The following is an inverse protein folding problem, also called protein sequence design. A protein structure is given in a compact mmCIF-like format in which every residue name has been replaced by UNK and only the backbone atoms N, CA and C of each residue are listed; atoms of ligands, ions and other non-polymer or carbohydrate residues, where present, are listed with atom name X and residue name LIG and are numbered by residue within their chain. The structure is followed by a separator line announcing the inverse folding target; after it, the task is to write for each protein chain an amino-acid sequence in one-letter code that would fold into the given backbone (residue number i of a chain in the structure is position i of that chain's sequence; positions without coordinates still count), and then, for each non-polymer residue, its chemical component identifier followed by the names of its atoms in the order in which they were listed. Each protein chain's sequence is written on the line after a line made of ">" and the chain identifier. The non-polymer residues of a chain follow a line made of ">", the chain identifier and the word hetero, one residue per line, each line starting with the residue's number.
data_IF_824981103960
#
_entry.id   IF_824981103960
#
_cell.length_a   1.000
_cell.length_b   1.000
_cell.length_c   1.000
_cell.angle_alpha   90.00
_cell.angle_beta   90.00
_cell.angle_gamma   90.00
#
_symmetry.space_group_name_H-M   'P 1'
#
loop_
_entity.id
_entity.type
_entity.pdbx_description
1 polymer ?
#
# COMPACT_ATOMS: atom_id res chain seq x y z
N UNK A 1 27.88 -6.41 9.24
CA UNK A 1 26.86 -5.95 9.96
C UNK A 1 25.65 -6.64 8.50
N UNK A 2 24.98 -7.33 8.86
CA UNK A 2 24.17 -7.63 8.01
C UNK A 2 22.83 -6.75 7.85
N UNK A 3 22.93 -6.09 7.22
CA UNK A 3 21.91 -5.21 7.44
C UNK A 3 20.66 -5.88 6.59
N UNK A 4 19.35 -5.24 7.74
CA UNK A 4 17.86 -5.62 7.49
C UNK A 4 17.89 -4.57 6.42
N UNK A 5 17.31 -4.98 4.92
CA UNK A 5 16.71 -4.31 3.99
C UNK A 5 15.24 -4.59 3.49
N UNK A 6 14.51 -3.53 3.11
CA UNK A 6 13.25 -4.19 2.67
C UNK A 6 13.50 -3.76 0.69
N UNK A 7 13.15 -4.37 0.09
CA UNK A 7 12.84 -4.76 -1.57
C UNK A 7 11.12 -3.86 -1.34
N UNK A 8 11.72 -3.04 -2.36
CA UNK A 8 10.12 -1.77 -2.72
C UNK A 8 10.08 -2.19 -4.24
N UNK A 9 8.94 -2.30 -4.35
CA UNK A 9 8.45 -2.74 -5.85
C UNK A 9 7.65 -0.82 -6.20
N UNK A 10 7.55 -0.26 -7.05
CA UNK A 10 7.04 0.85 -7.03
C UNK A 10 7.22 1.91 -8.39
N UNK A 11 6.74 3.05 -8.42
CA UNK A 11 7.14 3.61 -9.47
C UNK A 11 7.65 4.96 -8.94
N UNK A 12 8.76 5.42 -9.52
CA UNK A 12 9.35 6.90 -9.70
C UNK A 12 8.46 7.74 -9.97
N UNK A 13 8.19 8.76 -9.42
CA UNK A 13 7.33 10.12 -9.39
C UNK A 13 8.59 11.86 -8.49
N UNK A 14 8.06 12.56 -9.99
CA UNK A 14 8.58 13.12 -9.52
C UNK A 14 8.44 14.37 -8.67
N UNK A 15 7.14 14.08 -7.39
CA UNK A 15 6.39 14.53 -6.60
C UNK A 15 7.57 13.75 -5.72
N UNK A 16 7.92 14.53 -4.21
CA UNK A 16 8.52 13.95 -3.25
C UNK A 16 8.06 13.30 -2.06
N UNK A 17 6.24 13.43 -2.24
CA UNK A 17 5.92 12.57 -1.49
C UNK A 17 4.67 11.50 -2.33
N UNK A 18 5.09 11.08 -3.51
CA UNK A 18 5.02 9.64 -3.70
C UNK A 18 5.83 8.77 -4.34
N UNK A 19 4.97 7.50 -4.65
CA UNK A 19 6.36 6.44 -5.71
C UNK A 19 7.78 6.37 -4.55
N UNK A 20 8.56 6.01 -5.20
CA UNK A 20 9.13 4.70 -4.41
C UNK A 20 10.33 6.35 -3.33
N UNK A 21 10.19 7.53 -3.92
CA UNK A 21 10.89 8.40 -2.79
C UNK A 21 10.54 8.92 -1.57
N UNK A 22 8.96 8.69 -1.50
CA UNK A 22 7.84 8.07 -0.26
C UNK A 22 8.23 7.44 0.77
N UNK A 23 8.07 5.92 -0.04
CA UNK A 23 8.19 5.02 0.50
C UNK A 23 10.01 5.07 1.34
N UNK A 24 10.96 5.53 0.63
CA UNK A 24 12.39 5.64 0.95
C UNK A 24 12.64 6.66 1.91
N UNK A 25 11.89 7.52 2.33
CA UNK A 25 11.72 8.91 3.28
C UNK A 25 11.00 8.25 4.32
N UNK A 26 10.22 7.57 4.48
CA UNK A 26 9.36 6.77 5.42
C UNK A 26 10.25 5.70 6.06
N UNK A 27 10.80 4.60 5.35
CA UNK A 27 11.85 3.51 5.21
C UNK A 27 12.86 4.12 6.53
N UNK A 28 13.22 4.83 5.60
CA UNK A 28 14.65 5.69 6.27
C UNK A 28 14.45 6.17 7.24
N UNK A 29 13.26 6.74 7.74
CA UNK A 29 12.85 7.70 8.95
C UNK A 29 12.71 6.70 9.73
N UNK A 30 12.64 5.27 9.79
CA UNK A 30 12.44 4.04 10.47
C UNK A 30 13.85 3.57 11.07
N UNK A 31 14.92 3.76 10.20
CA UNK A 31 16.29 3.17 10.04
C UNK A 31 16.59 1.92 9.52
N UNK A 32 15.72 2.02 8.45
CA UNK A 32 15.77 0.50 7.43
C UNK A 32 16.54 1.11 6.23
N UNK A 33 17.19 0.21 5.77
CA UNK A 33 17.57 0.52 4.70
C UNK A 33 16.90 -0.40 3.30
N UNK A 34 16.32 0.30 1.81
CA UNK A 34 15.59 -0.52 1.15
C UNK A 34 16.57 -0.46 -0.35
N UNK A 35 16.18 -0.91 -1.10
CA UNK A 35 16.33 -1.86 -2.56
C UNK A 35 14.71 -1.39 -3.24
N UNK A 36 15.22 -0.56 -4.24
CA UNK A 36 14.14 -0.11 -5.28
C UNK A 36 14.48 -1.07 -6.28
N UNK A 37 12.98 -1.24 -7.05
CA UNK A 37 12.43 -2.14 -8.16
C UNK A 37 11.61 -1.44 -8.92
N UNK A 38 12.30 -0.70 -9.76
CA UNK A 38 11.34 0.31 -10.59
C UNK A 38 10.05 -0.21 -11.48
N UNK A 39 8.87 -0.01 -10.92
CA UNK A 39 7.96 -0.27 -11.85
C UNK A 39 7.61 -0.06 -13.14
N UNK A 40 8.16 1.46 -13.12
CA UNK A 40 8.34 2.16 -14.02
C UNK A 40 7.88 3.85 -13.49
N UNK A 41 6.96 4.67 -14.27
CA UNK A 41 6.86 6.34 -14.05
C UNK A 41 5.60 6.43 -13.63
N UNK A 42 5.75 7.75 -13.07
CA UNK A 42 4.45 8.27 -12.72
C UNK A 42 4.50 9.71 -13.56
N UNK A 43 3.71 9.94 -14.75
CA UNK A 43 3.95 11.46 -15.09
C UNK A 43 2.54 11.95 -14.81
N UNK A 44 2.81 13.05 -13.95
CA UNK A 44 1.48 13.45 -13.85
C UNK A 44 1.06 15.17 -14.42
N UNK A 45 0.03 15.29 -15.12
CA UNK A 45 -0.71 16.44 -15.92
C UNK A 45 -1.21 17.28 -15.09
N UNK A 46 -0.69 18.19 -14.08
CA UNK A 46 -1.59 18.53 -13.04
C UNK A 46 -2.06 17.46 -11.44
N UNK A 47 -2.70 18.42 -10.87
CA UNK A 47 -3.22 17.69 -9.28
C UNK A 47 -3.87 16.12 -9.57
N UNK A 48 -3.97 16.08 -10.30
CA UNK A 48 -5.55 15.19 -10.61
C UNK A 48 -5.07 13.88 -11.38
N UNK A 49 -4.25 14.30 -12.57
CA UNK A 49 -3.93 13.63 -13.40
C UNK A 49 -2.71 13.18 -13.77
N UNK A 50 -2.31 11.41 -13.38
CA UNK A 50 -1.26 10.73 -13.27
C UNK A 50 -1.18 9.62 -14.37
N UNK A 51 -0.48 9.32 -15.96
CA UNK A 51 -0.06 9.16 -16.46
C UNK A 51 1.06 8.35 -15.79
N UNK A 52 0.56 6.75 -16.10
CA UNK A 52 1.73 5.59 -15.94
C UNK A 52 2.70 5.38 -17.01
N UNK A 53 4.19 5.50 -17.24
CA UNK A 53 4.66 4.95 -18.13
C UNK A 53 5.42 3.94 -17.78
N UNK A 54 4.92 2.77 -18.20
CA UNK A 54 5.45 1.44 -18.04
C UNK A 54 7.16 1.36 -17.94
N UNK A 55 7.99 0.91 -17.50
CA UNK A 55 9.74 0.77 -17.07
C UNK A 55 10.09 0.33 -18.74
N UNK A 56 10.28 0.96 -19.48
CA UNK A 56 11.16 0.40 -20.85
C UNK A 56 11.93 -0.80 -20.76
N UNK A 57 12.58 -1.08 -19.57
CA UNK A 57 13.10 -2.60 -19.02
C UNK A 57 12.69 -3.05 -17.43
N UNK A 58 11.95 -3.45 -17.32
CA UNK A 58 12.61 -4.13 -15.83
C UNK A 58 13.09 -4.82 -16.05
N UNK A 59 13.58 -5.54 -14.50
CA UNK A 59 14.80 -5.85 -13.71
C UNK A 59 14.26 -7.45 -14.11
N UNK A 60 15.56 -8.20 -14.43
CA UNK A 60 14.87 -9.48 -14.84
C UNK A 60 14.75 -10.18 -13.39
N UNK A 61 13.84 -11.10 -13.16
CA UNK A 61 13.29 -12.70 -12.45
C UNK A 61 14.34 -12.77 -11.56
N UNK A 62 15.55 -13.16 -12.13
CA UNK A 62 16.63 -14.12 -11.76
C UNK A 62 17.67 -12.90 -10.79
N UNK A 63 17.50 -11.16 -11.07
CA UNK A 63 18.64 -10.49 -10.60
C UNK A 63 17.41 -9.58 -9.30
N UNK A 64 16.40 -10.03 -9.27
CA UNK A 64 15.76 -9.29 -8.18
C UNK A 64 15.78 -10.66 -7.44
N UNK A 65 15.29 -11.95 -7.75
CA UNK A 65 15.85 -12.83 -6.67
C UNK A 65 17.63 -13.19 -5.74
N UNK A 66 18.26 -12.52 -6.99
CA UNK A 66 20.00 -12.38 -6.39
C UNK A 66 19.63 -11.39 -5.65
N UNK A 67 19.07 -10.21 -6.65
CA UNK A 67 19.23 -9.21 -4.72
C UNK A 67 18.14 -9.32 -3.49
N UNK A 68 17.48 -9.68 -3.76
CA UNK A 68 16.64 -10.38 -2.62
C UNK A 68 17.78 -11.52 -1.40
N UNK A 69 18.56 -11.91 -1.68
CA UNK A 69 19.56 -12.81 -0.93
C UNK A 69 20.58 -12.06 -0.65
N UNK A 70 21.02 -11.31 -1.76
CA UNK A 70 22.41 -10.44 -0.96
C UNK A 70 22.23 -9.09 -0.24
N UNK A 71 20.80 -8.62 -0.09
CA UNK A 71 20.41 -7.37 0.70
C UNK A 71 20.02 -8.32 2.01
N UNK A 72 19.93 -9.45 2.11
CA UNK A 72 19.15 -10.14 3.47
C UNK A 72 17.96 -9.71 3.36
N UNK A 73 16.85 -9.81 2.14
CA UNK A 73 15.59 -8.63 2.72
C UNK A 73 14.88 -9.86 3.86
N UNK A 74 14.06 -8.52 4.20
CA UNK A 74 13.27 -9.26 5.29
C UNK A 74 11.84 -9.22 5.01
N UNK A 75 11.67 -8.11 4.28
CA UNK A 75 10.15 -7.57 3.97
C UNK A 75 9.93 -6.86 2.76
N UNK A 76 8.96 -7.90 1.84
CA UNK A 76 8.21 -6.62 0.92
C UNK A 76 7.27 -5.54 0.55
N UNK A 77 7.64 -4.22 0.15
CA UNK A 77 6.40 -3.37 -0.04
C UNK A 77 6.04 -3.55 -1.63
N UNK A 78 5.01 -3.07 -1.89
CA UNK A 78 4.44 -3.01 -3.16
C UNK A 78 4.08 -2.19 -2.97
N UNK A 79 3.75 -1.06 -4.06
CA UNK A 79 3.54 0.39 -4.52
C UNK A 79 2.81 -0.38 -5.68
N UNK A 80 3.01 1.25 -6.66
CA UNK A 80 1.85 0.82 -7.69
C UNK A 80 2.39 -0.07 -8.66
N UNK A 81 1.63 -0.96 -9.24
CA UNK A 81 1.73 -2.04 -10.45
C UNK A 81 1.00 -1.48 -12.11
N UNK A 82 2.01 -1.04 -12.75
CA UNK A 82 1.47 0.23 -13.50
C UNK A 82 1.74 -0.96 -15.17
N UNK A 83 1.71 -2.15 -15.25
CA UNK A 83 1.61 -2.99 -16.47
C UNK A 83 1.68 -4.65 -15.91
N UNK A 84 1.19 -5.32 -16.51
CA UNK A 84 0.94 -7.05 -17.01
C UNK A 84 2.05 -7.27 -16.39
N UNK A 85 3.60 -7.12 -17.04
CA UNK A 85 4.58 -7.33 -16.80
C UNK A 85 4.69 -6.90 -15.75
N UNK A 86 4.55 -5.78 -14.77
CA UNK A 86 4.88 -5.24 -13.21
C UNK A 86 4.42 -6.85 -12.24
N UNK A 87 3.10 -6.98 -12.70
CA UNK A 87 2.41 -7.88 -12.02
C UNK A 87 2.88 -9.31 -11.63
N UNK A 88 3.25 -9.89 -13.08
CA UNK A 88 3.74 -10.59 -13.10
C UNK A 88 5.11 -11.16 -12.77
N UNK A 89 5.96 -10.49 -12.64
CA UNK A 89 7.60 -10.58 -11.98
C UNK A 89 7.22 -9.93 -10.27
N UNK A 90 6.27 -9.45 -9.96
CA UNK A 90 5.78 -9.00 -8.53
C UNK A 90 5.19 -10.77 -7.83
N UNK A 91 4.00 -11.23 -8.47
CA UNK A 91 3.81 -12.53 -8.05
C UNK A 91 4.64 -13.33 -8.12
N UNK A 92 5.63 -13.41 -9.07
CA UNK A 92 6.55 -14.70 -9.26
C UNK A 92 7.64 -14.52 -7.96
N UNK A 93 8.17 -13.18 -7.99
CA UNK A 93 9.06 -12.70 -6.82
C UNK A 93 8.05 -13.71 -5.28
N UNK A 94 6.86 -12.87 -5.21
CA UNK A 94 6.24 -12.80 -3.94
C UNK A 94 5.91 -14.90 -4.02
N UNK A 95 6.11 -15.26 -4.85
CA UNK A 95 5.69 -17.03 -5.10
C UNK A 95 7.00 -17.71 -4.76
N UNK A 96 8.10 -17.43 -5.02
CA UNK A 96 8.93 -17.83 -5.01
C UNK A 96 9.61 -17.22 -2.99
N UNK A 97 9.12 -16.06 -2.63
CA UNK A 97 9.56 -15.74 -1.35
C UNK A 97 8.76 -15.26 -0.19
N UNK A 98 7.64 -16.69 -0.47
CA UNK A 98 6.68 -16.49 0.56
C UNK A 98 6.82 -16.53 2.21
N UNK A 99 7.92 -16.84 2.52
CA UNK A 99 8.49 -16.52 4.14
C UNK A 99 9.17 -14.88 4.16
N UNK A 100 8.74 -14.18 3.18
CA UNK A 100 8.82 -12.93 3.49
C UNK A 100 7.87 -12.09 3.81
N UNK A 101 7.82 -11.05 4.94
CA UNK A 101 6.30 -10.37 4.55
C UNK A 101 6.18 -9.38 3.91
N UNK A 102 4.90 -9.43 3.05
CA UNK A 102 4.73 -8.37 2.31
C UNK A 102 3.36 -7.40 2.31
N UNK A 103 3.57 -6.24 2.21
CA UNK A 103 2.31 -5.39 2.17
C UNK A 103 2.25 -5.03 0.55
N UNK A 104 0.99 -4.71 0.25
CA UNK A 104 0.70 -3.47 -0.80
C UNK A 104 -0.31 -2.42 -0.40
N UNK A 105 0.02 -1.54 -0.96
CA UNK A 105 -0.88 -0.29 -1.33
C UNK A 105 -1.07 -0.29 -2.81
N UNK A 106 -2.78 -0.49 -2.74
CA UNK A 106 -3.25 -0.40 -3.78
C UNK A 106 -4.13 0.47 -4.44
N UNK A 107 -3.91 1.78 -3.31
CA UNK A 107 -4.11 2.75 -3.92
C UNK A 107 -3.46 4.20 -5.32
N UNK A 108 -1.94 3.48 -5.25
CA UNK A 108 -1.69 4.36 -6.34
C UNK A 108 -1.93 3.58 -8.06
N UNK A 109 -2.80 1.88 -7.61
CA UNK A 109 -2.88 1.40 -8.68
C UNK A 109 -4.32 1.95 -9.28
N UNK A 110 -4.85 2.25 -8.32
CA UNK A 110 -6.82 3.08 -8.45
C UNK A 110 -6.42 3.78 -8.64
N UNK A 111 -5.19 4.62 -8.54
CA UNK A 111 -5.53 6.52 -8.90
C UNK A 111 -4.64 6.77 -10.31
N UNK A 112 -4.09 5.22 -10.88
CA UNK A 112 -4.09 5.90 -12.34
C UNK A 112 -4.76 6.52 -13.37
N UNK A 113 -4.46 7.04 -14.15
CA UNK A 113 -5.16 7.80 -14.97
C UNK A 113 -4.92 7.31 -16.67
N UNK A 114 -5.55 6.48 -17.59
CA UNK A 114 -6.61 6.32 -16.95
C UNK A 114 -7.01 5.07 -16.45
N UNK A 115 -7.82 5.47 -15.37
CA UNK A 115 -8.50 4.33 -14.48
C UNK A 115 -7.90 3.10 -14.73
N UNK A 116 -7.33 1.56 -14.13
CA UNK A 116 -7.13 0.57 -14.18
C UNK A 116 -8.79 0.06 -14.75
N UNK A 117 -8.36 -0.80 -15.94
CA UNK A 117 -8.77 -1.58 -16.56
C UNK A 117 -9.73 -2.70 -15.65
N UNK A 118 -10.58 -3.92 -16.06
CA UNK A 118 -11.20 -4.62 -15.38
C UNK A 118 -10.33 -6.16 -15.45
N UNK A 119 -9.70 -5.77 -16.42
CA UNK A 119 -8.50 -7.53 -16.95
C UNK A 119 -7.38 -6.83 -16.13
N UNK A 120 -7.04 -5.62 -15.36
CA UNK A 120 -5.50 -5.19 -14.78
C UNK A 120 -6.42 -5.63 -13.19
N UNK A 121 -7.42 -5.61 -12.84
CA UNK A 121 -7.90 -5.25 -11.48
C UNK A 121 -7.75 -7.20 -11.47
N UNK A 122 -8.47 -7.78 -12.35
CA UNK A 122 -8.06 -9.21 -12.38
C UNK A 122 -7.05 -9.56 -12.10
N UNK A 123 -6.06 -9.11 -12.73
CA UNK A 123 -5.04 -9.52 -12.42
C UNK A 123 -4.02 -9.23 -11.17
N UNK A 124 -4.41 -8.04 -11.13
CA UNK A 124 -4.32 -8.04 -9.17
C UNK A 124 -4.61 -8.65 -8.22
N UNK A 125 -6.03 -9.23 -8.22
CA UNK A 125 -6.80 -10.28 -7.89
C UNK A 125 -6.18 -11.55 -8.06
N UNK A 126 -6.11 -11.75 -8.95
CA UNK A 126 -5.66 -13.35 -9.13
C UNK A 126 -4.17 -13.85 -8.80
N UNK A 127 -3.49 -12.62 -9.23
CA UNK A 127 -2.03 -12.98 -9.49
C UNK A 127 -0.96 -12.49 -7.93
N UNK A 128 -1.89 -11.17 -7.18
CA UNK A 128 -0.80 -11.12 -6.72
C UNK A 128 -1.76 -11.51 -4.85
N UNK A 129 -3.53 -10.75 -5.06
CA UNK A 129 -3.46 -11.09 -3.29
C UNK A 129 -3.14 -12.89 -2.99
N UNK A 130 -3.56 -13.48 -3.32
CA UNK A 130 -3.23 -14.94 -3.02
C UNK A 130 -2.09 -15.09 -2.26
N UNK A 131 -0.70 -14.12 -2.59
CA UNK A 131 0.24 -14.36 -1.86
C UNK A 131 0.86 -13.36 -1.03
N UNK A 132 0.02 -12.46 -0.87
CA UNK A 132 0.21 -11.28 -0.12
C UNK A 132 0.12 -11.22 1.42
N UNK A 133 0.53 -10.49 2.30
CA UNK A 133 0.38 -10.49 3.68
C UNK A 133 -0.55 -9.80 3.76
N UNK A 134 -0.42 -8.34 3.61
CA UNK A 134 -1.14 -7.59 4.19
C UNK A 134 -1.22 -6.52 2.85
N UNK A 135 -2.38 -6.37 2.70
CA UNK A 135 -3.49 -5.71 1.82
C UNK A 135 -3.76 -4.10 2.33
N UNK A 136 -3.31 -3.01 2.27
CA UNK A 136 -3.79 -1.85 2.66
C UNK A 136 -4.72 -0.97 1.19
N UNK A 137 -5.93 -0.33 1.66
CA UNK A 137 -6.75 -0.33 0.55
C UNK A 137 -7.62 0.87 1.03
N UNK A 138 -8.29 1.70 0.59
CA UNK A 138 -9.35 2.75 0.96
C UNK A 138 -10.86 1.93 0.32
N UNK A 139 -11.66 2.36 1.10
CA UNK A 139 -13.12 1.84 0.86
C UNK A 139 -13.46 1.73 -0.49
N UNK A 140 -13.26 2.65 -1.11
CA UNK A 140 -13.68 2.82 -2.86
C UNK A 140 -12.62 1.63 -3.73
N UNK A 141 -11.43 1.04 -3.44
CA UNK A 141 -10.43 0.35 -4.06
C UNK A 141 -11.03 -0.99 -3.17
N UNK A 142 -11.37 -1.51 -2.02
CA UNK A 142 -12.04 -2.48 -1.19
C UNK A 142 -13.09 -2.87 -2.30
N UNK A 143 -14.04 -2.12 -2.70
CA UNK A 143 -15.03 -1.96 -3.27
C UNK A 143 -15.00 -2.34 -5.01
N UNK A 144 -13.86 -1.83 -5.56
CA UNK A 144 -13.80 -2.47 -6.75
C UNK A 144 -12.98 -3.49 -6.74
N UNK A 145 -12.63 -3.92 -5.83
CA UNK A 145 -11.76 -5.46 -6.04
C UNK A 145 -12.74 -6.16 -5.74
N UNK A 146 -13.81 -6.27 -5.04
CA UNK A 146 -14.90 -7.11 -4.62
C UNK A 146 -15.70 -6.71 -5.73
N UNK A 147 -16.28 -6.21 -6.17
CA UNK A 147 -17.39 -6.04 -7.21
C UNK A 147 -16.57 -6.74 -8.80
N UNK A 148 -15.28 -6.93 -8.58
CA UNK A 148 -14.71 -7.35 -10.06
C UNK A 148 -14.89 -9.42 -9.81
N UNK A 149 -14.51 -9.13 -7.90
CA UNK A 149 -15.21 -10.78 -8.03
C UNK A 149 -15.94 -11.15 -8.12
N UNK A 150 -17.45 -10.27 -8.28
CA UNK A 150 -18.74 -10.40 -8.65
C UNK A 150 -19.31 -10.74 -6.88
N UNK A 151 -18.48 -10.39 -5.80
CA UNK A 151 -19.42 -9.57 -5.07
C UNK A 151 -19.82 -8.38 -3.99
N UNK A 152 -20.58 -8.20 -4.36
CA UNK A 152 -21.32 -6.59 -4.74
C UNK A 152 -21.36 -6.79 -2.90
N UNK A 153 -21.11 -5.49 -2.88
CA UNK A 153 -21.78 -4.73 -1.21
C UNK A 153 -21.61 -3.50 -1.33
N UNK A 154 -22.78 -3.30 -0.49
CA UNK A 154 -22.77 -1.55 0.13
C UNK A 154 -21.64 -0.57 0.53
N UNK A 155 -21.94 0.59 0.01
CA UNK A 155 -20.29 1.65 1.09
C UNK A 155 -20.98 1.63 2.42
N UNK A 156 -20.07 1.01 3.48
CA UNK A 156 -19.51 1.25 4.53
C UNK A 156 -20.53 2.57 5.71
N UNK A 157 -20.98 2.41 6.15
CA UNK A 157 -21.70 3.26 7.44
C UNK A 157 -21.31 3.13 8.31
N UNK A 158 -21.33 2.33 9.10
CA UNK A 158 -20.20 1.80 10.52
C UNK A 158 -18.80 1.40 10.43
N UNK A 159 -18.17 1.48 11.42
CA UNK A 159 -16.91 0.64 11.31
C UNK A 159 -17.58 -1.11 11.50
N UNK A 160 -18.54 -1.36 11.85
CA UNK A 160 -18.93 -3.01 11.69
C UNK A 160 -19.45 -3.34 9.97
N UNK A 161 -19.45 -2.56 9.00
CA UNK A 161 -19.58 -2.88 7.64
C UNK A 161 -17.89 -2.85 7.05
N UNK A 162 -17.43 -1.82 7.74
CA UNK A 162 -16.02 -2.09 7.36
C UNK A 162 -15.38 -3.07 7.90
N UNK A 163 -15.16 -3.41 9.08
CA UNK A 163 -14.68 -4.95 9.55
C UNK A 163 -15.28 -5.88 8.34
N UNK A 164 -16.34 -6.06 8.21
CA UNK A 164 -17.05 -6.98 7.41
C UNK A 164 -16.87 -7.04 6.05
N UNK A 165 -16.46 -5.77 5.39
CA UNK A 165 -16.08 -5.17 4.14
C UNK A 165 -14.69 -6.22 4.01
N UNK A 166 -13.80 -6.04 5.32
CA UNK A 166 -12.08 -6.40 5.39
C UNK A 166 -12.53 -7.66 5.14
N UNK A 167 -13.13 -8.18 6.35
CA UNK A 167 -13.14 -9.94 6.17
C UNK A 167 -13.71 -10.50 4.72
N UNK A 168 -14.56 -9.80 4.21
CA UNK A 168 -14.86 -10.75 2.76
C UNK A 168 -14.01 -10.57 1.82
N UNK A 169 -12.93 -9.38 1.76
CA UNK A 169 -11.44 -9.06 1.17
C UNK A 169 -10.34 -9.76 1.57
N UNK A 170 -10.47 -10.48 2.64
CA UNK A 170 -9.46 -11.70 2.82
C UNK A 170 -10.14 -12.80 2.33
N UNK A 171 -11.31 -13.33 1.99
CA UNK A 171 -11.60 -14.45 1.19
C UNK A 171 -11.24 -14.46 -0.08
N UNK A 172 -10.27 -13.36 -1.04
CA UNK A 172 -9.93 -13.49 -1.80
C UNK A 172 -8.39 -13.68 -1.91
N UNK A 173 -7.66 -13.86 -0.45
CA UNK A 173 -6.43 -14.46 -0.68
C UNK A 173 -5.63 -13.74 0.52
N UNK A 174 -5.45 -12.68 0.60
CA UNK A 174 -4.87 -11.65 1.95
C UNK A 174 -5.25 -12.21 3.29
N UNK A 175 -4.08 -12.49 4.14
CA UNK A 175 -3.84 -12.62 5.17
C UNK A 175 -4.25 -11.81 6.55
N UNK A 176 -4.17 -10.49 6.12
CA UNK A 176 -4.31 -9.26 6.69
C UNK A 176 -5.08 -8.36 5.69
N UNK A 177 -6.35 -7.36 6.37
CA UNK A 177 -6.65 -6.00 5.33
C UNK A 177 -6.49 -4.97 6.16
N UNK A 178 -6.39 -4.08 5.77
CA UNK A 178 -6.04 -2.65 6.34
C UNK A 178 -7.15 -1.99 5.21
N UNK A 179 -8.29 -1.46 5.90
CA UNK A 179 -9.20 -0.19 4.99
C UNK A 179 -8.58 0.90 5.48
N UNK A 180 -8.58 1.73 4.74
CA UNK A 180 -8.57 3.29 5.20
C UNK A 180 -9.75 3.87 4.77
N UNK A 181 -10.92 4.53 5.84
CA UNK A 181 -12.21 4.77 5.43
C UNK A 181 -12.23 6.50 6.05
N UNK A 182 -12.02 7.32 5.16
CA UNK A 182 -11.98 8.84 5.03
C UNK A 182 -13.44 9.06 5.52
N UNK A 183 -13.55 9.93 6.44
CA UNK A 183 -14.88 11.22 6.08
C UNK A 183 -14.74 12.26 6.76
N UNK A 184 -14.94 13.03 5.43
CA UNK A 184 -14.81 14.47 5.37
C UNK A 184 -15.87 15.14 5.96
N UNK A 185 -15.51 16.17 7.04
CA UNK A 185 -16.81 17.20 7.53
C UNK A 185 -16.72 18.50 6.99
N UNK A 186 -17.42 18.63 6.37
CA UNK A 186 -17.85 20.04 5.61
C UNK A 186 -18.21 21.20 6.61
N UNK A 187 -18.46 20.99 7.94
CA UNK A 187 -18.61 21.95 8.66
C UNK A 187 -17.07 22.41 8.88
N UNK A 188 -16.64 21.67 9.73
CA UNK A 188 -15.29 22.48 9.95
C UNK A 188 -13.94 22.39 8.95
N UNK A 189 -13.80 22.05 7.99
CA UNK A 189 -12.51 21.27 7.59
C UNK A 189 -11.68 20.39 7.40
N UNK A 190 -12.20 19.74 8.62
CA UNK A 190 -11.74 18.57 8.93
C UNK A 190 -11.94 16.81 8.23
N UNK A 191 -11.10 16.36 8.84
CA UNK A 191 -11.20 14.63 8.11
C UNK A 191 -11.03 13.58 9.39
N UNK A 192 -11.84 13.20 9.14
CA UNK A 192 -11.26 11.84 10.20
C UNK A 192 -11.11 10.68 9.43
N UNK A 193 -10.01 9.90 10.07
CA UNK A 193 -9.36 8.51 9.14
C UNK A 193 -9.93 7.77 9.86
N UNK A 194 -10.05 5.92 9.77
CA UNK A 194 -10.25 5.50 10.41
C UNK A 194 -9.41 4.32 9.67
N UNK A 195 -8.94 3.80 10.35
CA UNK A 195 -7.89 2.70 9.79
C UNK A 195 -8.48 1.15 10.83
N UNK A 196 -8.78 0.44 10.14
CA UNK A 196 -9.11 -0.59 10.33
C UNK A 196 -8.33 -1.89 9.42
N UNK A 197 -7.58 -2.76 10.83
CA UNK A 197 -6.91 -3.93 10.24
C UNK A 197 -7.67 -5.09 10.91
N UNK A 198 -7.90 -5.99 9.74
CA UNK A 198 -8.49 -7.40 10.29
C UNK A 198 -7.52 -8.43 9.94
N UNK A 199 -7.89 -9.58 10.87
CA UNK A 199 -7.07 -10.62 10.19
C UNK A 199 -7.21 -11.51 11.32
N UNK A 200 -7.10 -12.31 11.96
CA UNK A 200 -7.27 -13.75 12.61
C UNK A 200 -7.45 -13.50 14.13
N UNK A 201 -7.38 -12.44 14.64
CA UNK A 201 -7.48 -11.46 16.31
C UNK A 201 -8.68 -10.53 15.97
N UNK A 202 -8.66 -9.94 17.03
CA UNK A 202 -9.56 -9.02 16.86
C UNK A 202 -9.56 -7.73 15.98
N UNK A 203 -10.40 -6.97 15.47
CA UNK A 203 -9.87 -5.99 14.61
C UNK A 203 -9.45 -4.79 15.87
N UNK A 204 -8.09 -4.30 14.56
CA UNK A 204 -7.38 -2.94 15.48
C UNK A 204 -8.15 -1.89 15.06
N UNK A 205 -8.48 -0.95 15.89
CA UNK A 205 -9.37 0.19 14.94
C UNK A 205 -8.19 0.88 15.44
N UNK A 206 -7.96 1.96 14.30
CA UNK A 206 -7.39 3.22 15.04
C UNK A 206 -8.29 4.55 13.86
N UNK A 207 -8.40 5.62 14.80
CA UNK A 207 -9.17 6.93 14.16
C UNK A 207 -8.00 8.01 14.79
N UNK A 208 -7.67 9.00 13.87
CA UNK A 208 -7.12 10.48 13.47
C UNK A 208 -8.41 11.37 13.57
N UNK A 209 -8.55 12.10 13.94
CA UNK A 209 -9.30 13.55 13.53
C UNK A 209 -8.01 15.03 13.50
N UNK A 210 -8.43 15.35 12.07
CA UNK A 210 -7.12 16.33 11.74
C UNK A 210 -7.57 17.27 11.22
N UNK A 211 -7.01 18.71 11.10
CA UNK A 211 -7.56 19.51 10.13
C UNK A 211 -7.09 19.48 8.79
N UNK A 212 -8.27 19.38 7.79
CA UNK A 212 -7.33 18.90 5.90
C UNK A 212 -7.89 20.03 4.85
N UNK A 213 -7.97 20.63 5.49
CA UNK A 213 -8.91 21.82 4.35
C UNK A 213 -8.37 21.57 2.98
N UNK A 214 -6.92 21.05 2.76
CA UNK A 214 -6.80 20.53 1.00
C UNK A 214 -7.48 19.52 0.79
N UNK A 215 -7.89 18.67 2.02
CA UNK A 215 -8.35 17.36 1.08
C UNK A 215 -7.05 16.54 0.50
N UNK A 216 -6.14 16.69 1.84
CA UNK A 216 -4.68 15.88 0.75
C UNK A 216 -4.26 14.60 1.28
N UNK A 217 -4.05 13.90 1.12
CA UNK A 217 -4.00 12.55 1.74
C UNK A 217 -2.60 11.67 1.64
N UNK A 218 -1.20 12.52 0.94
CA UNK A 218 -0.23 11.99 1.12
C UNK A 218 0.29 11.70 2.19
N UNK A 219 0.21 11.60 3.08
CA UNK A 219 0.46 11.08 4.42
C UNK A 219 0.15 9.93 4.78
N UNK A 220 -0.70 9.08 4.03
CA UNK A 220 -1.49 7.75 4.26
C UNK A 220 -0.61 7.09 3.05
N UNK A 221 0.14 7.26 1.73
CA UNK A 221 1.12 6.61 1.40
C UNK A 221 2.36 6.26 1.79
N UNK A 222 2.55 6.98 3.10
CA UNK A 222 3.54 6.63 4.39
C UNK A 222 3.47 5.17 5.16
N UNK A 223 1.96 5.07 4.94
CA UNK A 223 1.82 4.01 5.86
C UNK A 223 2.41 2.42 5.51
N UNK A 224 2.04 2.18 4.47
CA UNK A 224 2.36 0.79 3.83
C UNK A 224 3.77 0.86 4.27
N UNK A 225 4.70 1.71 3.51
CA UNK A 225 6.07 1.38 3.63
C UNK A 225 6.88 1.62 5.39
N UNK A 226 6.29 2.63 6.32
CA UNK A 226 6.41 2.57 7.64
C UNK A 226 5.95 1.23 8.23
N UNK A 227 4.71 0.62 7.95
CA UNK A 227 4.47 -0.97 8.59
C UNK A 227 5.58 -1.83 8.29
N UNK A 228 6.00 -1.75 6.83
CA UNK A 228 7.03 -2.67 5.81
C UNK A 228 7.98 -2.55 6.66
N UNK A 229 8.68 -1.09 7.16
CA UNK A 229 9.80 -1.07 7.89
C UNK A 229 9.64 -1.64 9.27
N UNK A 230 8.82 -1.39 10.29
CA UNK A 230 8.06 -1.97 11.45
C UNK A 230 8.26 -3.93 11.24
N UNK A 231 7.79 -4.28 10.30
CA UNK A 231 7.65 -6.23 10.00
C UNK A 231 9.24 -6.16 9.94
N UNK A 232 10.42 -5.38 9.29
CA UNK A 232 11.56 -5.75 8.65
C UNK A 232 12.59 -5.76 10.07
N UNK A 233 11.67 -5.02 11.17
CA UNK A 233 12.79 -5.00 12.57
C UNK A 233 12.10 -6.21 13.64
N UNK A 234 11.34 -6.79 12.74
CA UNK A 234 10.82 -8.09 13.77
C UNK A 234 9.79 -8.00 14.33
N UNK A 235 8.98 -6.95 14.40
CA UNK A 235 7.53 -6.79 14.97
C UNK A 235 6.56 -7.78 14.51
N UNK A 236 5.60 -8.07 14.98
CA UNK A 236 3.90 -8.93 14.89
C UNK A 236 3.45 -7.59 13.70
N UNK A 237 2.59 -8.33 13.41
CA UNK A 237 1.59 -7.57 12.27
C UNK A 237 0.95 -6.44 13.30
N UNK A 238 0.10 -6.90 14.08
CA UNK A 238 -0.61 -5.59 14.51
C UNK A 238 0.06 -4.24 15.40
N UNK A 239 1.68 -4.93 16.04
CA UNK A 239 2.43 -3.53 16.57
C UNK A 239 3.04 -3.27 15.73
N UNK A 240 3.47 -3.54 13.93
CA UNK A 240 3.28 -2.99 13.36
C UNK A 240 2.92 -1.86 12.48
N UNK A 241 1.24 -2.15 12.40
CA UNK A 241 0.14 -1.57 12.02
C UNK A 241 0.12 -0.41 13.00
N UNK A 242 0.13 -0.75 14.47
CA UNK A 242 -0.12 0.19 15.05
C UNK A 242 0.97 1.38 14.85
N UNK A 243 2.16 0.90 15.27
CA UNK A 243 3.35 1.53 14.83
C UNK A 243 3.48 2.87 13.90
N UNK A 244 3.31 1.87 12.31
CA UNK A 244 2.78 2.77 10.97
C UNK A 244 1.85 3.58 10.84
N UNK A 245 0.61 3.76 11.99
CA UNK A 245 -0.06 4.99 12.35
C UNK A 245 0.16 5.55 12.74
N UNK A 246 0.79 5.33 13.83
CA UNK A 246 1.39 6.46 15.00
C UNK A 246 2.37 7.51 14.04
N UNK A 247 3.26 6.59 13.31
CA UNK A 247 4.53 7.83 12.30
C UNK A 247 2.96 8.63 11.40
N UNK A 248 2.01 7.96 11.03
CA UNK A 248 1.62 8.99 10.23
C UNK A 248 0.92 10.16 10.51
N UNK A 249 0.02 9.73 11.78
CA UNK A 249 -0.30 10.76 13.02
C UNK A 249 0.24 11.62 13.04
N UNK A 250 1.61 11.40 13.37
CA UNK A 250 2.41 12.45 13.61
C UNK A 250 3.01 13.63 12.75
N UNK A 251 3.12 13.07 11.36
CA UNK A 251 3.34 13.63 9.86
C UNK A 251 2.02 14.62 10.58
N UNK A 252 0.97 14.21 10.04
CA UNK A 252 -0.22 14.81 10.14
C UNK A 252 -0.46 16.31 10.85
N UNK A 253 -0.12 16.00 12.21
CA UNK A 253 -0.07 16.46 13.52
C UNK A 253 1.06 17.53 13.32
N UNK A 254 2.35 17.04 12.67
CA UNK A 254 3.31 18.08 11.87
C UNK A 254 3.09 18.67 11.23
N UNK A 255 2.03 18.89 10.45
CA UNK A 255 1.89 19.66 9.47
C UNK A 255 2.47 19.34 8.03
N UNK A 256 3.13 18.23 8.18
CA UNK A 256 3.65 17.26 6.93
C UNK A 256 2.72 16.64 6.28
N UNK A 257 1.83 17.55 5.53
CA UNK A 257 1.00 17.33 4.40
C UNK A 257 1.86 17.19 3.12
N UNK A 258 2.51 15.99 2.67
CA UNK A 258 3.45 15.77 1.37
C UNK A 258 2.82 16.59 0.80
N UNK A 259 2.93 17.83 0.52
CA UNK A 259 2.39 18.54 -0.55
C UNK A 259 3.60 18.09 -1.91
#
# INVERSE_FOLDING_TARGET
>A
MQHECILVFGCSDKLANSGLKADERAIAAQGIPMRAVSTGSAIRNGETHVENLPAACLIPEDEIDLAIREIDCKAIKIGALISEKSIQIVSSTLQQNKQLMSVIDVEPFFKASPTPKPEEITALRKDILPFINILSATVPEVKALLDEAGILIDYPKSIQDVISMANTLRSLGPKYVIIKREIFDEGDGTTTLHFVLCGDAEPLIVASRFENPKRLFGASYSIPPAITAYLAKGYGVPEAVSAGFKFAEEMLKGGQYFD
#
